data_IF_456564807306
#
_entry.id   IF_456564807306
#
_cell.length_a   1.000
_cell.length_b   1.000
_cell.length_c   1.000
_cell.angle_alpha   90.00
_cell.angle_beta   90.00
_cell.angle_gamma   90.00
#
_symmetry.space_group_name_H-M   'P 1'
#
loop_
_entity.id
_entity.type
_entity.pdbx_description
1 polymer ?
#
# COMPACT_ATOMS: atom_id res chain seq x y z
N UNK A 1 2.58 3.34 3.30
CA UNK A 1 2.12 2.52 2.38
C UNK A 1 2.20 0.72 2.73
N UNK A 2 1.16 0.67 2.23
CA UNK A 2 0.61 -0.46 2.84
C UNK A 2 1.17 -1.71 1.40
N UNK A 3 1.33 -3.08 1.91
CA UNK A 3 1.31 -3.81 0.57
C UNK A 3 -0.09 -4.73 1.06
N UNK A 4 -0.57 -5.17 0.15
CA UNK A 4 -2.22 -5.96 -0.06
C UNK A 4 -1.61 -7.29 1.08
N UNK A 5 -2.45 -7.38 1.43
CA UNK A 5 -3.00 -8.69 2.62
C UNK A 5 -2.24 -9.75 1.64
N UNK A 6 -2.65 -11.13 2.17
CA UNK A 6 -2.57 -12.68 1.45
C UNK A 6 -3.20 -13.02 0.69
N UNK A 7 -2.71 -12.98 -0.84
CA UNK A 7 -3.16 -13.27 -2.02
C UNK A 7 -3.56 -14.62 -2.54
N UNK A 8 -4.26 -15.20 -2.64
CA UNK A 8 -4.32 -16.78 -3.57
C UNK A 8 -3.34 -17.25 -4.25
N UNK A 9 -2.53 -18.02 -4.15
CA UNK A 9 -1.51 -18.37 -4.93
C UNK A 9 -1.38 -18.56 -6.63
N UNK A 10 -0.52 -18.04 -7.03
CA UNK A 10 -0.79 -17.90 -8.55
C UNK A 10 -0.96 -19.15 -9.13
N UNK A 11 -0.78 -20.11 -8.64
CA UNK A 11 -1.04 -21.76 -9.37
C UNK A 11 -2.39 -22.04 -9.10
N UNK A 12 -3.16 -21.29 -7.78
CA UNK A 12 -4.63 -21.92 -7.81
C UNK A 12 -5.67 -20.99 -8.51
N UNK A 13 -4.96 -19.84 -9.11
CA UNK A 13 -5.55 -18.93 -10.08
C UNK A 13 -5.62 -18.62 -11.38
N UNK A 14 -6.95 -19.28 -12.11
CA UNK A 14 -7.00 -19.64 -13.69
C UNK A 14 -7.03 -18.08 -14.52
N UNK A 15 -7.28 -17.08 -13.46
CA UNK A 15 -8.10 -15.75 -14.14
C UNK A 15 -6.54 -15.07 -14.02
N UNK A 16 -6.97 -13.39 -15.00
CA UNK A 16 -5.84 -12.15 -14.86
C UNK A 16 -5.05 -12.33 -13.44
N UNK A 17 -3.82 -12.16 -13.21
CA UNK A 17 -3.21 -11.87 -12.27
C UNK A 17 -3.51 -10.38 -11.57
N UNK A 18 -4.05 -9.49 -11.79
CA UNK A 18 -5.23 -8.31 -11.66
C UNK A 18 -6.48 -8.58 -11.22
N UNK A 19 -7.00 -10.13 -11.16
CA UNK A 19 -8.29 -10.30 -10.96
C UNK A 19 -8.44 -11.17 -9.71
N UNK A 20 -6.78 -11.53 -9.36
CA UNK A 20 -6.94 -12.40 -8.60
C UNK A 20 -7.33 -12.07 -6.86
N UNK A 21 -7.82 -12.96 -5.95
CA UNK A 21 -8.09 -12.48 -4.91
C UNK A 21 -7.41 -12.65 -3.59
N UNK A 22 -8.02 -12.14 -2.53
CA UNK A 22 -7.20 -12.08 -1.20
C UNK A 22 -7.42 -13.99 -1.08
N UNK A 23 -6.83 -14.57 0.10
CA UNK A 23 -6.93 -15.68 0.40
C UNK A 23 -7.64 -15.83 1.81
N UNK A 24 -8.17 -16.70 2.23
CA UNK A 24 -8.63 -16.82 3.49
C UNK A 24 -7.80 -16.00 4.58
N UNK A 25 -6.73 -15.66 4.73
CA UNK A 25 -5.66 -15.38 5.76
C UNK A 25 -5.60 -13.55 5.22
N UNK A 26 -5.58 -13.96 3.61
CA UNK A 26 -5.20 -12.03 3.65
C UNK A 26 -6.73 -11.38 4.19
N UNK A 27 -7.89 -12.06 3.67
CA UNK A 27 -9.56 -11.34 4.14
C UNK A 27 -9.18 -11.48 5.58
N UNK A 28 -8.93 -12.24 6.69
CA UNK A 28 -8.62 -11.87 7.77
C UNK A 28 -7.93 -10.65 8.28
N UNK A 29 -6.66 -10.89 7.43
CA UNK A 29 -5.58 -9.36 8.03
C UNK A 29 -7.01 -8.24 7.53
N UNK A 30 -7.54 -7.96 6.23
CA UNK A 30 -8.23 -6.66 5.69
C UNK A 30 -8.97 -6.83 7.07
N UNK A 31 -9.54 -7.48 8.11
CA UNK A 31 -10.52 -7.12 8.60
C UNK A 31 -9.57 -6.64 9.94
N UNK A 32 -9.00 -7.23 10.31
CA UNK A 32 -7.88 -7.20 11.43
C UNK A 32 -7.38 -5.68 11.47
N UNK A 33 -6.94 -5.51 9.98
CA UNK A 33 -6.35 -3.95 10.04
C UNK A 33 -7.51 -2.78 10.72
N UNK A 34 -8.84 -2.41 10.37
CA UNK A 34 -9.48 -1.88 10.83
C UNK A 34 -9.17 -1.52 12.33
N UNK A 35 -9.15 -2.32 13.47
CA UNK A 35 -8.67 -1.87 14.70
C UNK A 35 -7.78 -1.33 14.75
N UNK A 36 -6.56 -1.63 13.73
CA UNK A 36 -5.02 -1.09 13.99
C UNK A 36 -4.77 0.45 13.50
N UNK A 37 -5.86 0.77 12.36
CA UNK A 37 -5.48 1.74 10.91
C UNK A 37 -6.39 2.85 11.52
N UNK A 38 -7.61 2.40 12.48
CA UNK A 38 -8.40 3.92 13.40
C UNK A 38 -7.29 4.59 13.93
N UNK A 39 -6.62 4.25 14.14
CA UNK A 39 -5.60 4.85 15.32
C UNK A 39 -5.20 6.25 14.81
N UNK A 40 -4.84 5.78 13.29
CA UNK A 40 -3.76 6.64 12.58
C UNK A 40 -4.35 8.25 11.60
N UNK A 41 -5.76 8.40 12.19
CA UNK A 41 -6.70 9.14 11.59
C UNK A 41 -6.77 9.83 10.48
N UNK A 42 -6.75 8.56 9.60
CA UNK A 42 -6.30 8.09 8.19
C UNK A 42 -7.80 9.25 7.66
N UNK A 43 -7.44 10.06 6.45
CA UNK A 43 -8.57 11.31 5.45
C UNK A 43 -8.28 11.04 4.49
N UNK A 44 -7.42 9.86 3.62
CA UNK A 44 -7.59 9.30 2.17
C UNK A 44 -7.13 7.78 2.27
N UNK A 45 -8.05 7.45 1.29
CA UNK A 45 -7.44 5.78 1.25
C UNK A 45 -6.99 5.99 -0.60
N UNK A 46 -6.22 5.32 -0.88
CA UNK A 46 -5.96 4.77 -2.50
C UNK A 46 -5.39 3.55 -2.47
N UNK A 47 -5.82 3.08 -3.62
CA UNK A 47 -5.46 1.58 -3.99
C UNK A 47 -4.87 1.01 -5.70
N UNK A 48 -4.34 0.50 -5.37
CA UNK A 48 -3.90 -0.16 -6.86
C UNK A 48 -5.09 -0.81 -7.58
N UNK A 49 -5.20 -0.79 -8.78
CA UNK A 49 -6.84 -1.73 -9.01
C UNK A 49 -7.13 -3.05 -8.87
N UNK A 50 -5.60 -3.78 -8.50
CA UNK A 50 -5.41 -5.41 -8.52
C UNK A 50 -6.97 -5.43 -7.30
N UNK A 51 -7.56 -6.38 -7.30
CA UNK A 51 -8.47 -7.41 -6.49
C UNK A 51 -7.88 -7.04 -5.50
N UNK A 52 -7.03 -7.71 -4.94
CA UNK A 52 -6.27 -8.00 -3.42
C UNK A 52 -5.83 -7.06 -2.80
N UNK A 53 -5.47 -5.96 -3.80
CA UNK A 53 -5.60 -4.38 -3.10
C UNK A 53 -6.50 -3.84 -2.50
N UNK A 54 -7.32 -4.07 -3.66
CA UNK A 54 -8.79 -3.43 -3.21
C UNK A 54 -9.62 -4.07 -1.93
N UNK A 55 -9.62 -5.13 -2.00
CA UNK A 55 -10.22 -6.13 -1.23
C UNK A 55 -9.40 -6.12 0.52
N UNK A 56 -8.38 -5.63 0.14
CA UNK A 56 -7.26 -5.19 1.50
C UNK A 56 -7.71 -3.97 2.46
N UNK A 57 -8.06 -3.05 1.69
CA UNK A 57 -8.41 -1.46 2.29
C UNK A 57 -10.20 -1.23 2.20
N UNK A 58 -10.81 -1.81 1.17
CA UNK A 58 -12.38 -1.56 1.15
C UNK A 58 -12.90 -1.56 2.60
N UNK A 59 -12.46 -3.10 3.53
CA UNK A 59 -13.31 -2.71 5.03
C UNK A 59 -12.56 -1.56 5.92
N UNK A 60 -11.36 -1.50 5.81
CA UNK A 60 -11.44 -0.23 6.33
C UNK A 60 -12.02 0.73 5.92
N UNK A 61 -12.43 1.52 4.43
CA UNK A 61 -12.51 2.45 4.34
C UNK A 61 -14.39 2.53 4.47
N UNK A 62 -14.69 1.63 4.68
CA UNK A 62 -16.07 1.77 5.08
C UNK A 62 -16.13 1.93 6.42
N UNK A 63 -15.27 1.09 7.45
CA UNK A 63 -15.61 1.67 8.89
C UNK A 63 -15.26 2.97 9.23
N UNK A 64 -14.61 3.65 7.67
CA UNK A 64 -13.77 4.90 8.35
C UNK A 64 -14.79 6.10 7.47
N UNK A 65 -15.43 5.68 6.56
CA UNK A 65 -16.77 6.49 6.33
C UNK A 65 -16.04 7.13 5.25
N UNK A 66 -15.15 6.66 4.38
CA UNK A 66 -14.30 6.95 3.23
C UNK A 66 -14.27 6.43 1.68
N UNK A 67 -14.41 7.59 1.00
CA UNK A 67 -14.34 7.43 -0.23
C UNK A 67 -13.06 6.32 -0.84
N UNK A 68 -13.47 5.38 -1.16
CA UNK A 68 -12.01 4.72 -1.82
C UNK A 68 -11.25 4.94 -3.14
N UNK A 69 -10.09 5.66 -3.26
CA UNK A 69 -9.54 5.99 -4.25
C UNK A 69 -9.03 5.15 -4.88
N UNK A 70 -8.56 4.45 -6.26
CA UNK A 70 -8.47 3.49 -7.26
C UNK A 70 -7.64 4.27 -8.19
N UNK A 71 -6.29 4.39 -8.39
CA UNK A 71 -5.18 4.61 -9.02
C UNK A 71 -4.37 3.29 -9.99
N UNK A 72 -4.70 3.35 -11.27
CA UNK A 72 -4.41 2.14 -11.32
C UNK A 72 -2.27 2.54 -12.07
N UNK A 73 -1.99 3.81 -11.91
CA UNK A 73 -0.29 3.78 -12.18
C UNK A 73 0.14 3.47 -11.43
N UNK A 74 -0.39 3.22 -9.94
CA UNK A 74 0.41 2.26 -8.79
C UNK A 74 -0.14 0.58 -8.79
N UNK A 75 -0.41 0.06 -9.64
CA UNK A 75 -0.57 -1.64 -10.25
C UNK A 75 0.58 -2.28 -10.69
N UNK A 76 0.76 -2.89 -10.24
CA UNK A 76 2.00 -4.53 -11.15
C UNK A 76 2.40 -4.28 -12.49
N UNK A 77 0.85 -4.34 -13.08
CA UNK A 77 0.87 -4.25 -14.89
C UNK A 77 1.23 -2.65 -15.14
N UNK A 78 0.47 -1.57 -14.58
CA UNK A 78 1.22 -0.03 -14.77
C UNK A 78 3.01 -0.20 -14.67
N UNK A 79 3.56 -0.81 -13.56
CA UNK A 79 4.55 -1.20 -13.19
C UNK A 79 5.54 -1.51 -14.57
N UNK A 80 4.71 -2.50 -14.70
CA UNK A 80 5.84 -3.34 -16.06
C UNK A 80 6.07 -2.34 -17.72
N UNK A 81 5.21 -1.53 -17.39
CA UNK A 81 5.13 -0.78 -18.73
C UNK A 81 5.64 0.09 -18.66
N UNK A 82 5.06 0.73 -17.46
CA UNK A 82 6.10 2.60 -17.22
C UNK A 82 6.35 2.75 -15.60
N UNK A 83 7.45 2.53 -15.33
CA UNK A 83 7.85 2.70 -13.80
C UNK A 83 7.80 3.77 -13.53
N UNK A 84 8.16 5.20 -14.12
CA UNK A 84 8.30 6.65 -13.48
C UNK A 84 6.10 7.28 -13.66
N UNK A 85 5.49 6.31 -13.84
CA UNK A 85 4.20 6.85 -13.11
C UNK A 85 4.17 6.90 -11.98
N UNK A 86 4.40 5.65 -11.37
CA UNK A 86 4.12 5.16 -10.02
C UNK A 86 5.48 6.19 -9.02
N UNK A 87 6.32 6.41 -9.78
CA UNK A 87 7.61 7.39 -9.11
C UNK A 87 6.98 8.71 -8.94
N UNK A 88 6.39 9.19 -10.33
CA UNK A 88 5.52 10.65 -10.53
C UNK A 88 4.44 10.69 -9.24
N UNK A 89 3.71 9.86 -9.23
CA UNK A 89 2.41 9.52 -8.21
C UNK A 89 2.89 9.84 -7.29
N UNK A 90 3.91 9.36 -6.42
CA UNK A 90 4.45 9.19 -4.73
C UNK A 90 5.39 10.27 -4.96
N UNK A 91 5.88 11.11 -5.64
CA UNK A 91 6.46 12.48 -6.02
C UNK A 91 5.28 13.45 -5.38
N UNK A 92 3.72 13.28 -6.15
CA UNK A 92 2.70 14.20 -5.52
C UNK A 92 1.81 13.89 -4.82
N UNK A 93 1.96 12.72 -4.47
CA UNK A 93 1.18 12.26 -3.10
C UNK A 93 2.04 12.70 -1.55
N UNK A 94 3.32 12.58 -2.26
CA UNK A 94 3.77 13.29 -0.34
C UNK A 94 3.73 14.92 0.07
N UNK A 95 3.16 15.46 -1.50
CA UNK A 95 2.84 17.02 -1.39
C UNK A 95 1.58 17.11 -0.23
N UNK A 96 1.08 16.24 -0.36
CA UNK A 96 -0.59 16.49 0.20
C UNK A 96 -0.08 16.10 1.91
N UNK A 97 -0.73 16.94 2.99
CA UNK A 97 -0.89 17.11 4.41
C UNK A 97 -1.18 16.04 4.95
N UNK A 98 -2.46 15.69 4.30
CA UNK A 98 -3.29 14.65 4.89
C UNK A 98 -2.64 13.50 4.90
N UNK A 99 -3.53 12.65 6.16
CA UNK A 99 -3.00 10.97 6.57
C UNK A 99 -3.39 10.33 5.16
N UNK A 100 -2.48 10.15 4.66
CA UNK A 100 -2.67 9.02 3.43
C UNK A 100 -2.39 7.67 3.62
N UNK A 101 -3.81 6.90 3.31
CA UNK A 101 -3.32 4.92 3.05
C UNK A 101 -2.76 5.00 1.37
N UNK A 102 -1.72 4.58 1.28
CA UNK A 102 -1.51 3.82 -0.24
C UNK A 102 -1.40 2.44 -0.30
N UNK A 103 -2.24 1.47 -0.99
CA UNK A 103 -1.85 -0.08 -1.08
C UNK A 103 -1.81 -0.60 -2.52
N UNK A 104 -0.33 -1.48 -2.46
CA UNK A 104 0.05 -1.21 -3.64
C UNK A 104 0.79 -2.50 -3.66
N UNK A 105 1.89 -3.18 -4.39
CA UNK A 105 2.62 -3.97 -4.13
C UNK A 105 3.88 -3.96 -3.91
N UNK A 106 4.60 -4.80 -3.90
CA UNK A 106 6.42 -5.06 -3.58
C UNK A 106 6.86 -4.52 -4.39
N UNK A 107 6.97 -4.69 -5.88
CA UNK A 107 8.33 -4.05 -7.35
C UNK A 107 7.60 -2.47 -7.18
N UNK A 108 6.31 -2.27 -6.61
CA UNK A 108 6.43 -0.61 -6.75
C UNK A 108 6.35 0.32 -5.51
N UNK A 109 6.05 -0.05 -4.35
CA UNK A 109 6.11 0.34 -3.08
C UNK A 109 7.42 0.70 -2.34
N UNK A 110 8.66 -0.63 -2.90
CA UNK A 110 9.88 -0.12 -2.94
C UNK A 110 10.61 0.83 -3.35
N UNK A 111 10.20 0.91 -4.52
CA UNK A 111 10.64 1.86 -5.61
C UNK A 111 10.41 3.41 -5.32
N UNK A 112 9.15 3.63 -4.74
CA UNK A 112 8.14 5.12 -4.45
C UNK A 112 9.06 5.42 -3.09
N UNK A 113 9.23 4.42 -2.19
CA UNK A 113 10.09 4.92 -1.36
C UNK A 113 11.43 5.29 -1.06
N UNK A 114 11.93 4.37 -1.64
CA UNK A 114 13.25 4.91 -2.24
C UNK A 114 13.36 6.01 -3.01
N UNK A 115 12.89 6.41 -4.01
CA UNK A 115 12.54 7.61 -4.61
C UNK A 115 12.62 8.88 -3.78
N UNK A 116 11.42 8.71 -2.42
CA UNK A 116 11.00 10.09 -1.69
C UNK A 116 12.22 9.81 -0.55
N UNK A 117 12.85 8.92 -0.40
CA UNK A 117 14.09 8.76 0.62
C UNK A 117 15.38 9.07 0.27
N UNK A 118 15.55 9.31 -1.21
CA UNK A 118 17.49 9.64 -2.13
C UNK A 118 18.30 10.88 -1.46
N UNK A 119 17.28 11.61 -0.41
CA UNK A 119 17.92 12.49 0.61
C UNK A 119 18.29 12.31 1.64
N UNK A 120 18.25 11.19 1.99
CA UNK A 120 18.02 10.90 3.81
C UNK A 120 18.79 9.37 4.08
N UNK A 121 19.73 9.48 4.52
CA UNK A 121 20.48 8.00 4.51
C UNK A 121 19.72 7.56 5.88
N UNK A 122 18.90 7.10 5.66
CA UNK A 122 17.83 5.59 5.96
C UNK A 122 18.45 4.32 5.74
N UNK A 123 18.82 3.88 7.17
CA UNK A 123 19.25 1.94 6.97
C UNK A 123 18.03 1.62 6.62
N UNK A 124 17.82 1.19 5.28
CA UNK A 124 16.16 0.16 4.95
C UNK A 124 16.47 -1.19 5.57
N UNK A 125 15.69 -1.35 6.77
CA UNK A 125 15.60 -2.70 7.24
C UNK A 125 14.69 -3.74 5.95
N UNK A 126 15.45 -4.35 5.28
CA UNK A 126 14.56 -5.31 4.15
C UNK A 126 13.90 -4.94 3.24
N UNK A 127 14.33 -4.48 2.15
CA UNK A 127 13.21 -3.79 0.60
C UNK A 127 12.02 -4.13 0.66
N UNK A 128 11.20 -5.30 1.52
CA UNK A 128 10.25 -6.36 0.85
C UNK A 128 9.09 -5.80 1.97
N UNK A 129 8.22 -5.27 1.54
CA UNK A 129 7.12 -5.46 3.04
C UNK A 129 6.43 -7.24 2.83
N UNK A 130 6.29 -7.63 3.53
CA UNK A 130 5.38 -9.31 3.40
C UNK A 130 3.96 -8.72 3.36
N UNK A 131 3.40 -9.52 2.97
CA UNK A 131 1.57 -9.21 2.67
C UNK A 131 1.10 -9.13 3.97
N UNK A 132 0.06 -7.99 4.07
CA UNK A 132 -0.31 -7.29 5.49
C UNK A 132 0.58 -5.86 5.93
N UNK A 133 2.14 -5.89 5.81
CA UNK A 133 3.33 -4.92 6.52
C UNK A 133 3.06 -3.45 5.64
N UNK A 134 3.11 -2.91 6.17
CA UNK A 134 3.55 -1.29 5.87
C UNK A 134 4.44 -0.52 6.09
N UNK A 135 4.63 0.51 5.44
CA UNK A 135 5.65 1.33 5.78
C UNK A 135 4.53 3.02 6.27
N UNK A 136 5.13 3.01 7.87
CA UNK A 136 4.87 4.44 8.24
C UNK A 136 5.62 5.71 7.84
N UNK A 137 5.06 6.69 6.81
CA UNK A 137 6.22 7.53 6.56
C UNK A 137 5.80 9.11 7.34
N UNK A 138 6.75 9.51 8.27
CA UNK A 138 6.43 10.61 8.71
C UNK A 138 7.19 11.29 8.06
N UNK A 139 6.51 12.82 7.53
CA UNK A 139 6.85 13.66 6.67
C UNK A 139 6.26 15.12 6.85
N UNK A 140 7.36 16.31 6.47
CA UNK A 140 6.21 17.72 6.65
C UNK A 140 7.10 18.28 5.35
N UNK A 141 6.12 18.67 4.57
CA UNK A 141 5.81 18.90 3.13
C UNK A 141 6.59 17.66 2.17
N UNK A 142 7.36 18.31 1.31
CA UNK A 142 8.03 16.84 0.77
C UNK A 142 9.23 16.06 1.26
N UNK A 143 9.59 16.36 3.17
CA UNK A 143 10.72 15.95 3.44
C UNK A 143 10.06 14.84 4.48
N UNK A 144 10.62 13.58 4.11
CA UNK A 144 10.53 12.73 4.92
C UNK A 144 11.53 12.95 6.14
N UNK A 145 10.82 12.48 7.60
CA UNK A 145 11.27 12.85 8.73
C UNK A 145 12.12 11.82 9.45
N UNK A 146 11.17 10.56 9.30
CA UNK A 146 10.79 8.99 9.97
C UNK A 146 9.97 8.33 8.98
N UNK A 147 10.75 6.84 8.91
CA UNK A 147 10.39 5.61 8.19
C UNK A 147 10.02 4.70 9.49
N UNK A 148 9.11 4.10 10.14
CA UNK A 148 8.44 2.63 10.78
C UNK A 148 8.05 1.92 9.74
N UNK A 149 8.49 0.83 10.40
CA UNK A 149 7.24 -0.42 9.54
C UNK A 149 6.30 -1.08 10.62
N UNK A 150 5.09 -1.04 10.24
CA UNK A 150 4.15 -1.88 10.65
C UNK A 150 3.74 -3.33 10.15
N UNK A 151 4.18 -4.10 11.21
CA UNK A 151 4.01 -5.54 11.15
C UNK A 151 2.39 -6.16 10.87
N UNK A 152 2.32 -6.75 9.47
CA UNK A 152 1.24 -7.26 9.23
C UNK A 152 0.55 -7.82 10.43
N UNK A 153 -1.61 -8.18 10.91
CA UNK A 153 -2.04 -8.28 11.46
C UNK A 153 -1.96 -9.90 11.60
N UNK A 154 -1.78 -10.45 12.89
CA UNK A 154 -2.03 -11.85 13.21
C UNK A 154 -2.78 -12.64 12.67
N UNK A 155 -3.35 -13.69 12.04
CA UNK A 155 -4.18 -14.10 11.50
C UNK A 155 -4.06 -15.75 12.04
#
# INVERSE_FOLDING_TARGET
>A
MLRHGKALAREEWLGGDEDRPLDQRGSLQAKRMISIYQAFNIEKVITSDAIRCYDTVEPLTKALDLKLKVEKVISEQSWKKDKELAIEFAKEIIKDERTILVCSHNPVLPRMLEKLTKKIDFDYPDNKLQPGEAWIIHHKKKEVLQIDRLEAPTT
#
